data_IF_865242784274
#
_entry.id   IF_865242784274
#
_cell.length_a   1.000
_cell.length_b   1.000
_cell.length_c   1.000
_cell.angle_alpha   90.00
_cell.angle_beta   90.00
_cell.angle_gamma   90.00
#
_symmetry.space_group_name_H-M   'P 1'
#
loop_
_entity.id
_entity.type
_entity.pdbx_description
1 polymer ?
#
# COMPACT_ATOMS: atom_id res chain seq x y z
N UNK A 1 55.68 -76.29 -10.86
CA UNK A 1 54.04 -76.59 -10.01
C UNK A 1 53.54 -76.52 -11.19
N UNK A 2 52.97 -77.68 -11.55
CA UNK A 2 51.72 -77.87 -12.49
C UNK A 2 50.20 -78.34 -12.38
N UNK A 3 49.43 -77.27 -12.47
CA UNK A 3 48.31 -77.99 -13.48
C UNK A 3 47.34 -76.87 -14.23
N UNK A 4 47.28 -77.14 -15.54
CA UNK A 4 46.63 -76.65 -16.45
C UNK A 4 45.02 -77.02 -16.15
N UNK A 5 43.81 -76.69 -15.87
CA UNK A 5 42.81 -75.68 -16.93
C UNK A 5 42.00 -77.21 -17.77
N UNK A 6 40.81 -76.96 -17.64
CA UNK A 6 39.84 -77.58 -18.78
C UNK A 6 38.35 -77.60 -17.81
N UNK A 7 37.55 -76.78 -17.39
CA UNK A 7 36.34 -76.91 -18.60
C UNK A 7 35.01 -77.67 -18.25
N UNK A 8 34.09 -77.23 -17.31
CA UNK A 8 32.79 -76.91 -18.56
C UNK A 8 31.51 -76.34 -17.78
N UNK A 9 31.36 -75.17 -18.56
CA UNK A 9 29.56 -75.37 -18.91
C UNK A 9 28.83 -74.58 -17.93
N UNK A 10 28.38 -73.55 -18.42
CA UNK A 10 26.43 -73.42 -18.51
C UNK A 10 25.84 -73.13 -17.19
N UNK A 11 25.67 -71.94 -16.92
CA UNK A 11 24.15 -70.94 -17.29
C UNK A 11 23.64 -70.02 -16.64
N UNK A 12 23.46 -69.07 -17.65
CA UNK A 12 22.29 -68.04 -17.49
C UNK A 12 22.68 -66.84 -16.83
N UNK A 13 23.00 -66.16 -17.45
CA UNK A 13 23.02 -64.66 -17.34
C UNK A 13 21.95 -63.90 -18.32
N UNK A 14 20.25 -63.21 -17.61
CA UNK A 14 19.79 -62.44 -18.62
C UNK A 14 19.11 -62.45 -17.60
N UNK A 15 19.42 -61.25 -16.67
CA UNK A 15 17.95 -60.85 -15.13
C UNK A 15 18.22 -59.33 -15.06
N UNK A 16 18.41 -58.24 -16.23
CA UNK A 16 18.95 -56.98 -15.35
C UNK A 16 18.22 -56.71 -17.06
N UNK A 17 17.07 -55.70 -17.11
CA UNK A 17 16.49 -55.06 -18.17
C UNK A 17 14.94 -55.55 -18.64
N UNK A 18 13.95 -54.68 -17.26
CA UNK A 18 12.56 -54.54 -17.65
C UNK A 18 11.68 -53.80 -16.50
N UNK A 19 12.15 -52.49 -15.71
CA UNK A 19 11.32 -51.60 -14.62
C UNK A 19 11.53 -50.44 -15.46
N UNK A 20 10.73 -50.13 -16.62
CA UNK A 20 10.62 -48.88 -17.02
C UNK A 20 9.31 -48.77 -18.36
N UNK A 21 8.32 -49.39 -18.01
CA UNK A 21 6.94 -49.47 -18.74
C UNK A 21 5.66 -49.78 -18.45
N UNK A 22 5.30 -48.72 -17.35
CA UNK A 22 4.08 -49.11 -17.26
C UNK A 22 3.51 -48.51 -16.12
N UNK A 23 3.12 -46.90 -16.75
CA UNK A 23 2.54 -45.91 -15.88
C UNK A 23 2.18 -45.05 -16.89
N UNK A 24 1.28 -45.63 -18.31
CA UNK A 24 0.84 -44.28 -18.95
C UNK A 24 -0.45 -45.24 -19.27
N UNK A 25 -1.74 -44.48 -19.25
CA UNK A 25 -3.12 -44.87 -19.80
C UNK A 25 -3.91 -45.68 -18.92
N UNK A 26 -4.35 -44.78 -17.84
CA UNK A 26 -6.37 -44.98 -18.02
C UNK A 26 -6.65 -43.97 -17.29
N UNK A 27 -6.78 -42.77 -17.73
CA UNK A 27 -8.03 -41.58 -17.17
C UNK A 27 -8.30 -40.87 -17.80
N UNK A 28 -9.22 -41.43 -19.13
CA UNK A 28 -10.25 -40.73 -19.74
C UNK A 28 -11.54 -41.36 -18.57
N UNK A 29 -12.60 -40.62 -18.96
CA UNK A 29 -13.71 -40.52 -18.60
C UNK A 29 -14.59 -40.23 -17.22
N UNK A 30 -14.29 -39.20 -16.84
CA UNK A 30 -15.52 -38.71 -16.02
C UNK A 30 -15.41 -36.82 -16.48
N UNK A 31 -15.93 -36.31 -17.28
CA UNK A 31 -16.42 -35.18 -17.80
C UNK A 31 -17.93 -34.47 -16.87
N UNK A 32 -18.01 -34.38 -15.58
CA UNK A 32 -19.31 -34.11 -15.24
C UNK A 32 -18.80 -32.31 -15.42
N UNK A 33 -19.94 -32.46 -16.51
CA UNK A 33 -20.48 -30.62 -16.46
C UNK A 33 -20.43 -29.73 -15.14
N UNK A 34 -19.55 -29.13 -14.59
CA UNK A 34 -19.69 -28.16 -14.08
C UNK A 34 -20.01 -26.67 -14.74
N UNK A 35 -21.21 -26.61 -14.78
CA UNK A 35 -21.36 -25.35 -15.12
C UNK A 35 -21.01 -24.07 -14.31
N UNK A 36 -19.87 -23.96 -14.66
CA UNK A 36 -19.47 -22.27 -14.04
C UNK A 36 -20.25 -21.15 -14.76
N UNK A 37 -21.54 -21.01 -13.83
CA UNK A 37 -22.36 -19.59 -14.37
C UNK A 37 -21.36 -18.75 -13.97
N UNK A 38 -20.89 -18.07 -14.90
CA UNK A 38 -20.22 -16.73 -15.00
C UNK A 38 -21.21 -15.83 -14.89
N UNK A 39 -21.50 -15.56 -13.70
CA UNK A 39 -22.22 -14.54 -12.80
C UNK A 39 -21.78 -13.41 -13.18
N UNK A 40 -21.65 -12.42 -14.05
CA UNK A 40 -21.40 -10.99 -13.78
C UNK A 40 -21.35 -10.32 -12.83
N UNK A 41 -20.73 -10.88 -12.32
CA UNK A 41 -20.54 -9.18 -10.83
C UNK A 41 -20.61 -7.97 -11.52
N UNK A 42 -21.71 -7.44 -11.69
CA UNK A 42 -22.27 -5.61 -12.11
C UNK A 42 -21.43 -5.22 -10.29
N UNK A 43 -19.80 -4.41 -10.77
CA UNK A 43 -19.81 -3.95 -9.88
C UNK A 43 -20.13 -2.41 -9.94
N UNK A 44 -21.16 -2.53 -9.10
CA UNK A 44 -21.98 -0.97 -8.91
C UNK A 44 -21.14 0.11 -8.49
N UNK A 45 -20.63 1.15 -9.06
CA UNK A 45 -20.00 1.87 -8.97
C UNK A 45 -20.55 2.98 -8.09
N UNK A 46 -20.45 2.71 -6.58
CA UNK A 46 -20.76 3.85 -5.27
C UNK A 46 -20.20 4.49 -5.50
N UNK A 47 -20.31 5.94 -6.50
CA UNK A 47 -19.76 7.71 -6.11
C UNK A 47 -19.53 7.49 -4.83
N UNK A 48 -18.25 7.66 -4.42
CA UNK A 48 -18.16 7.93 -3.21
C UNK A 48 -17.31 9.46 -3.78
N UNK A 49 -18.50 10.06 -2.95
CA UNK A 49 -18.56 11.78 -3.44
C UNK A 49 -17.40 12.45 -2.30
N UNK A 50 -16.28 12.14 -2.98
CA UNK A 50 -14.87 12.84 -2.15
C UNK A 50 -14.86 14.36 -2.19
N UNK A 51 -15.81 15.07 -1.37
CA UNK A 51 -15.71 16.18 -1.12
C UNK A 51 -14.22 16.44 -0.35
N UNK A 52 -13.49 16.83 -1.79
CA UNK A 52 -12.21 17.74 -1.46
C UNK A 52 -12.19 19.11 -1.07
N UNK A 53 -12.42 19.17 0.85
CA UNK A 53 -12.37 20.79 0.71
C UNK A 53 -10.45 20.79 0.85
N UNK A 54 -10.51 21.85 -0.21
CA UNK A 54 -8.81 22.22 -0.24
C UNK A 54 -8.97 23.63 0.01
N UNK A 55 -8.97 24.15 1.39
CA UNK A 55 -8.69 26.03 1.32
C UNK A 55 -7.97 25.93 1.03
N UNK A 56 -7.92 26.99 0.19
CA UNK A 56 -7.39 28.20 -0.62
C UNK A 56 -5.76 28.55 -0.65
N UNK A 57 -5.08 28.76 -1.75
CA UNK A 57 -4.21 29.54 -1.65
C UNK A 57 -4.29 30.31 -3.15
N UNK A 58 -4.55 31.92 -2.99
CA UNK A 58 -4.70 32.49 -3.98
C UNK A 58 -3.12 33.38 -3.77
N UNK A 59 -2.64 33.02 -5.29
CA UNK A 59 -1.65 33.30 -5.87
C UNK A 59 -1.46 35.18 -5.52
N UNK A 60 -0.08 35.19 -4.04
CA UNK A 60 0.09 36.79 -3.99
C UNK A 60 1.27 37.00 -4.63
N UNK A 61 0.45 37.60 -5.75
CA UNK A 61 1.50 38.51 -6.05
C UNK A 61 1.36 40.10 -6.07
N UNK A 62 2.17 41.00 -5.73
CA UNK A 62 1.32 42.34 -4.83
C UNK A 62 1.87 42.20 -3.38
N UNK A 63 3.10 42.86 -2.97
CA UNK A 63 3.62 43.24 -1.66
C UNK A 63 3.86 44.68 -1.64
N UNK A 64 3.03 45.45 -1.47
CA UNK A 64 3.29 47.12 -2.02
C UNK A 64 4.32 47.39 -1.04
N UNK A 65 5.44 48.59 -1.03
CA UNK A 65 6.64 48.84 0.00
C UNK A 65 6.22 48.96 1.02
N UNK A 66 5.78 48.21 2.40
CA UNK A 66 5.86 48.76 3.57
C UNK A 66 7.13 48.60 3.77
N UNK A 67 8.02 49.81 4.36
CA UNK A 67 8.99 50.14 4.95
C UNK A 67 9.91 49.54 5.76
N UNK A 68 10.96 49.28 5.31
CA UNK A 68 11.86 48.33 5.84
C UNK A 68 11.89 48.24 8.04
N UNK A 69 11.19 49.37 8.32
CA UNK A 69 11.35 49.94 9.53
C UNK A 69 10.19 49.27 10.20
N UNK A 70 9.27 48.91 9.06
CA UNK A 70 7.49 47.84 9.60
C UNK A 70 8.21 46.59 10.42
N UNK A 71 9.22 46.01 9.33
CA UNK A 71 9.12 44.30 9.17
C UNK A 71 10.71 44.42 10.36
N UNK A 72 11.60 45.42 10.44
CA UNK A 72 12.26 44.77 11.88
C UNK A 72 11.73 45.27 13.37
N UNK A 73 10.44 45.92 13.16
CA UNK A 73 9.47 46.12 14.39
C UNK A 73 8.94 44.95 14.71
N UNK A 74 8.32 44.23 13.58
CA UNK A 74 7.45 42.77 13.69
C UNK A 74 8.70 41.92 14.06
N UNK A 75 9.58 41.52 13.48
CA UNK A 75 10.82 40.87 14.08
C UNK A 75 11.33 41.21 15.34
N UNK A 76 11.95 41.73 16.18
CA UNK A 76 11.68 42.05 17.26
C UNK A 76 10.87 42.16 18.41
N UNK A 77 9.52 42.11 17.77
CA UNK A 77 8.13 41.89 18.29
C UNK A 77 7.87 40.29 18.77
N UNK A 78 8.22 39.46 17.87
CA UNK A 78 8.15 38.12 17.29
C UNK A 78 9.57 37.61 18.19
N UNK A 79 10.39 38.13 17.90
CA UNK A 79 11.97 37.55 19.18
C UNK A 79 11.33 37.72 20.77
N UNK A 80 11.15 38.66 20.86
CA UNK A 80 10.27 39.34 22.66
C UNK A 80 8.76 38.49 22.63
N UNK A 81 8.13 37.95 22.06
CA UNK A 81 7.48 36.67 22.03
C UNK A 81 7.69 35.80 22.29
N UNK A 82 8.54 35.30 21.16
CA UNK A 82 9.41 33.90 21.66
C UNK A 82 9.92 33.40 22.84
N UNK A 83 11.04 34.45 23.62
CA UNK A 83 11.18 35.03 24.77
C UNK A 83 10.15 34.83 25.93
N UNK A 84 9.16 34.89 25.93
CA UNK A 84 8.19 35.67 26.78
C UNK A 84 7.68 33.52 27.40
N UNK A 85 7.19 33.25 26.20
CA UNK A 85 6.77 32.01 25.74
C UNK A 85 7.33 30.77 26.25
N UNK A 86 8.88 30.86 26.58
CA UNK A 86 10.00 29.94 27.06
C UNK A 86 9.84 30.32 28.31
N UNK A 87 9.85 31.76 29.01
CA UNK A 87 9.74 31.62 30.50
C UNK A 87 8.95 31.97 31.06
N UNK A 88 7.50 31.71 30.56
CA UNK A 88 6.04 31.43 31.55
C UNK A 88 5.82 29.50 31.09
N UNK A 89 6.29 28.87 30.66
CA UNK A 89 6.13 27.45 30.13
C UNK A 89 6.34 26.80 31.58
N UNK A 90 5.77 26.94 32.81
CA UNK A 90 5.38 25.95 34.14
C UNK A 90 5.23 24.54 33.16
N UNK A 91 5.99 23.69 33.30
CA UNK A 91 5.90 22.44 33.15
C UNK A 91 4.43 21.75 33.52
N UNK A 92 3.41 21.57 32.56
CA UNK A 92 2.10 20.78 32.40
C UNK A 92 2.92 19.88 31.78
N UNK A 93 2.92 18.76 32.10
CA UNK A 93 2.87 17.50 31.67
C UNK A 93 1.67 16.85 31.02
N UNK A 94 1.82 17.94 29.79
CA UNK A 94 0.67 17.44 28.64
C UNK A 94 0.57 15.98 28.88
N UNK A 95 -0.94 15.43 29.10
CA UNK A 95 -1.14 14.50 29.50
C UNK A 95 -1.39 14.30 27.73
N UNK A 96 -0.52 13.00 27.40
CA UNK A 96 -0.31 12.71 25.81
C UNK A 96 -1.53 11.51 25.36
N UNK A 97 -2.73 11.95 24.70
CA UNK A 97 -3.13 10.57 24.09
C UNK A 97 -3.06 9.91 23.37
N UNK A 98 -1.36 9.46 23.22
CA UNK A 98 -0.94 8.67 21.89
C UNK A 98 0.82 8.55 22.29
N UNK A 99 0.91 8.39 23.85
CA UNK A 99 1.62 8.20 24.23
C UNK A 99 2.59 6.62 24.80
N UNK A 100 1.28 5.91 24.47
CA UNK A 100 1.56 4.46 24.86
C UNK A 100 1.59 4.16 26.19
N UNK A 101 1.14 5.11 26.80
CA UNK A 101 0.80 5.07 28.59
C UNK A 101 -0.30 5.47 28.98
N UNK A 102 -0.78 4.58 30.08
CA UNK A 102 -2.43 4.82 31.06
C UNK A 102 -1.78 6.22 31.86
N UNK A 103 -2.05 7.55 31.38
CA UNK A 103 -1.43 8.95 32.65
C UNK A 103 -2.96 9.01 32.78
N UNK A 104 -2.41 10.43 33.57
CA UNK A 104 -3.88 11.33 34.09
C UNK A 104 -5.13 10.64 34.12
N UNK A 105 -6.16 11.28 33.41
CA UNK A 105 -7.25 10.52 33.89
C UNK A 105 -7.80 9.94 32.78
N UNK A 106 -7.10 9.09 32.13
CA UNK A 106 -7.24 8.21 30.84
C UNK A 106 -8.41 7.13 31.47
N UNK A 107 -8.44 6.59 30.89
CA UNK A 107 -9.44 5.10 31.45
C UNK A 107 -9.17 4.06 30.57
N UNK A 108 -8.23 3.98 29.50
CA UNK A 108 -7.51 2.81 28.91
C UNK A 108 -6.30 3.40 28.69
N UNK A 109 -5.26 3.02 27.90
CA UNK A 109 -3.95 3.55 27.38
C UNK A 109 -4.31 4.48 26.32
N UNK A 110 -3.82 5.70 26.03
CA UNK A 110 -4.42 6.90 25.46
C UNK A 110 -5.88 7.18 25.29
N UNK A 111 -6.60 6.79 25.46
CA UNK A 111 -8.22 6.59 26.11
C UNK A 111 -9.17 7.02 27.04
N UNK A 112 -9.83 8.04 27.11
CA UNK A 112 -10.92 8.41 28.13
C UNK A 112 -10.23 9.40 29.12
N UNK A 113 -10.94 9.90 29.60
CA UNK A 113 -10.96 10.93 30.50
C UNK A 113 -10.83 12.38 29.95
N UNK A 114 -9.52 13.30 29.63
CA UNK A 114 -9.25 14.42 29.24
C UNK A 114 -9.51 13.85 27.71
N UNK A 115 -9.05 12.31 27.31
CA UNK A 115 -8.58 12.49 25.81
C UNK A 115 -10.32 11.46 25.44
N UNK A 116 -10.03 10.86 23.97
CA UNK A 116 -10.67 10.81 23.67
C UNK A 116 -11.55 9.45 23.96
N UNK A 117 -12.77 9.35 23.78
CA UNK A 117 -13.70 8.26 24.77
C UNK A 117 -13.14 6.82 24.35
N UNK A 118 -12.62 6.01 25.00
CA UNK A 118 -12.57 4.47 24.60
C UNK A 118 -13.84 3.73 23.81
N UNK A 119 -12.99 2.74 23.15
CA UNK A 119 -14.10 1.98 22.28
C UNK A 119 -14.17 1.63 23.33
N UNK A 120 -16.08 1.23 23.23
CA UNK A 120 -17.03 0.70 24.22
C UNK A 120 -16.48 -0.60 24.58
N UNK A 121 -16.09 -1.15 25.59
CA UNK A 121 -16.06 -2.24 26.39
C UNK A 121 -16.84 -3.36 25.44
N UNK A 122 -16.09 -4.10 24.56
CA UNK A 122 -17.28 -4.78 23.70
C UNK A 122 -17.34 -6.12 25.14
N UNK A 123 -18.43 -6.23 25.26
CA UNK A 123 -18.82 -7.65 26.45
C UNK A 123 -18.47 -9.04 25.43
N UNK A 124 -17.04 -9.23 25.72
CA UNK A 124 -16.53 -10.35 25.19
C UNK A 124 -17.03 -11.67 24.99
N UNK A 125 -18.00 -12.06 26.08
CA UNK A 125 -18.69 -13.04 26.49
C UNK A 125 -20.33 -13.30 25.48
N UNK A 126 -20.36 -12.35 24.95
CA UNK A 126 -21.55 -12.14 24.64
C UNK A 126 -21.63 -12.45 23.09
N UNK A 127 -20.17 -11.91 22.45
CA UNK A 127 -19.39 -11.66 21.31
C UNK A 127 -19.19 -13.51 20.98
N UNK A 128 -18.93 -13.92 21.91
CA UNK A 128 -18.95 -15.99 22.20
C UNK A 128 -19.89 -16.56 21.60
N UNK A 129 -21.20 -16.23 22.45
CA UNK A 129 -22.05 -16.83 21.98
C UNK A 129 -23.08 -16.26 20.85
N UNK A 130 -22.43 -15.53 20.03
CA UNK A 130 -23.38 -14.87 18.77
C UNK A 130 -22.34 -15.47 17.86
N UNK A 131 -21.29 -16.14 17.98
CA UNK A 131 -20.19 -16.71 16.89
C UNK A 131 -20.61 -18.50 17.06
N UNK A 132 -21.01 -18.64 18.32
CA UNK A 132 -21.89 -20.12 18.50
C UNK A 132 -23.02 -20.17 17.38
N UNK A 133 -24.00 -19.26 16.99
CA UNK A 133 -24.99 -19.52 16.53
C UNK A 133 -24.46 -20.02 14.80
N UNK A 134 -23.41 -19.80 14.37
CA UNK A 134 -23.05 -20.32 12.93
C UNK A 134 -22.71 -21.63 12.63
N UNK A 135 -23.54 -22.15 11.85
CA UNK A 135 -23.48 -24.01 11.76
C UNK A 135 -22.21 -24.17 10.96
N UNK A 136 -21.49 -23.98 10.28
CA UNK A 136 -20.17 -24.31 9.66
C UNK A 136 -19.16 -23.01 10.49
N UNK A 137 -17.96 -24.05 10.26
CA UNK A 137 -16.03 -23.58 10.66
C UNK A 137 -16.09 -22.38 10.36
N UNK A 138 -16.25 -22.19 8.78
CA UNK A 138 -16.09 -20.86 8.38
C UNK A 138 -16.82 -19.53 8.53
N UNK A 139 -18.34 -19.80 8.38
CA UNK A 139 -19.07 -18.31 9.14
C UNK A 139 -18.74 -17.81 10.38
N UNK A 140 -18.07 -19.47 11.55
CA UNK A 140 -17.93 -18.85 12.20
C UNK A 140 -16.55 -18.44 12.86
N UNK A 141 -15.58 -18.77 12.17
CA UNK A 141 -14.16 -18.53 12.01
C UNK A 141 -14.12 -17.11 11.63
N UNK A 142 -14.95 -16.63 10.16
CA UNK A 142 -14.97 -15.30 10.16
C UNK A 142 -15.97 -14.58 11.17
N UNK A 143 -16.77 -14.92 11.78
CA UNK A 143 -16.95 -14.20 13.07
C UNK A 143 -16.70 -13.70 13.74
N UNK A 144 -15.68 -14.33 14.65
CA UNK A 144 -14.45 -14.51 15.39
C UNK A 144 -13.42 -13.47 15.16
N UNK A 145 -13.23 -13.39 13.40
CA UNK A 145 -12.11 -12.79 13.14
C UNK A 145 -12.58 -10.87 13.15
N UNK A 146 -13.94 -11.13 12.34
CA UNK A 146 -14.51 -9.76 12.36
C UNK A 146 -14.52 -9.07 14.16
N UNK A 147 -15.17 -9.98 15.20
CA UNK A 147 -15.46 -9.99 16.38
C UNK A 147 -13.88 -9.24 17.08
N UNK A 148 -12.95 -9.90 16.75
CA UNK A 148 -11.36 -9.68 16.96
C UNK A 148 -11.26 -8.49 16.66
N UNK A 149 -11.03 -7.79 16.00
CA UNK A 149 -10.55 -6.60 15.18
C UNK A 149 -11.61 -5.72 15.54
N UNK A 150 -12.84 -5.60 15.46
CA UNK A 150 -13.37 -4.70 16.10
C UNK A 150 -12.99 -4.63 17.67
N UNK A 151 -12.95 -5.63 18.54
CA UNK A 151 -12.48 -5.47 19.72
C UNK A 151 -11.19 -5.15 20.36
N UNK A 152 -10.15 -5.51 19.09
CA UNK A 152 -8.64 -5.49 19.15
C UNK A 152 -8.18 -6.01 19.75
N UNK A 153 -9.03 -7.49 20.32
CA UNK A 153 -9.04 -8.62 21.31
C UNK A 153 -7.90 -10.04 20.71
N UNK A 154 -7.25 -10.11 20.69
CA UNK A 154 -6.44 -11.69 20.14
C UNK A 154 -7.01 -12.67 21.04
N UNK A 155 -7.57 -12.83 21.92
CA UNK A 155 -8.08 -13.80 22.59
C UNK A 155 -9.17 -14.46 21.64
N UNK A 156 -9.82 -13.89 20.84
CA UNK A 156 -10.83 -14.38 20.08
C UNK A 156 -10.31 -15.27 18.90
N UNK A 157 -8.81 -14.76 18.34
CA UNK A 157 -8.61 -15.66 17.23
C UNK A 157 -8.21 -16.83 17.43
N UNK A 158 -7.74 -17.52 18.88
CA UNK A 158 -7.49 -19.02 19.27
C UNK A 158 -8.34 -19.57 18.89
N UNK A 159 -10.20 -18.71 19.20
CA UNK A 159 -11.29 -19.80 18.92
C UNK A 159 -11.80 -20.32 17.56
N UNK A 160 -10.62 -19.50 16.26
CA UNK A 160 -11.05 -20.45 14.90
C UNK A 160 -10.34 -22.17 14.73
N UNK A 161 -10.90 -21.94 13.48
CA UNK A 161 -10.20 -23.74 13.62
C UNK A 161 -9.44 -23.70 12.79
N UNK A 162 -8.60 -23.21 11.94
CA UNK A 162 -7.47 -23.26 11.35
C UNK A 162 -6.32 -22.32 11.93
N UNK A 163 -4.90 -22.47 11.87
CA UNK A 163 -3.58 -22.04 12.56
C UNK A 163 -4.01 -20.95 11.68
N UNK A 164 -3.45 -20.95 10.24
CA UNK A 164 -3.06 -20.23 9.72
C UNK A 164 -4.44 -18.97 9.61
N UNK A 165 -5.44 -18.99 9.97
CA UNK A 165 -6.35 -18.04 9.98
C UNK A 165 -6.65 -17.38 11.38
N UNK A 166 -5.75 -17.94 12.51
CA UNK A 166 -5.24 -17.60 13.83
C UNK A 166 -4.26 -16.55 14.33
N UNK A 167 -3.63 -17.21 12.54
CA UNK A 167 -1.94 -16.09 12.63
C UNK A 167 -2.12 -14.59 12.11
N UNK A 168 -3.27 -14.76 11.16
CA UNK A 168 -3.89 -13.36 9.87
C UNK A 168 -4.98 -13.07 10.84
N UNK A 169 -5.17 -13.30 11.62
CA UNK A 169 -6.11 -12.84 13.30
C UNK A 169 -5.46 -11.66 14.04
N UNK A 170 -4.45 -12.14 14.35
CA UNK A 170 -3.40 -11.83 15.16
C UNK A 170 -2.75 -10.52 14.44
N UNK A 171 -1.95 -11.09 13.37
CA UNK A 171 -1.28 -10.07 12.83
C UNK A 171 -2.45 -9.12 12.41
N UNK A 172 -3.71 -8.82 11.93
CA UNK A 172 -4.39 -7.83 11.67
C UNK A 172 -5.11 -7.04 13.17
N UNK A 173 -4.86 -7.83 13.89
CA UNK A 173 -4.70 -6.83 15.54
C UNK A 173 -3.37 -6.02 15.77
N UNK A 174 -2.76 -7.25 15.35
CA UNK A 174 -1.25 -6.21 15.75
C UNK A 174 -1.42 -4.82 15.33
N UNK A 175 -1.70 -4.68 13.64
CA UNK A 175 -1.77 -3.24 12.60
C UNK A 175 -2.64 -2.93 13.24
N UNK A 176 -3.89 -3.28 13.25
CA UNK A 176 -4.96 -2.01 14.00
C UNK A 176 -4.75 -1.26 15.41
N UNK A 177 -4.01 -2.38 16.22
CA UNK A 177 -4.03 -2.03 17.16
C UNK A 177 -2.37 -0.84 17.49
N UNK A 178 -1.16 -1.27 16.51
CA UNK A 178 -0.14 -0.98 16.34
C UNK A 178 0.74 -1.10 17.46
N UNK A 179 0.09 -2.62 17.73
CA UNK A 179 0.92 -3.34 18.69
C UNK A 179 2.01 -4.80 18.05
N UNK A 180 3.41 -3.97 17.94
CA UNK A 180 4.55 -4.71 17.69
C UNK A 180 4.44 -6.02 18.44
N UNK A 181 4.51 -6.36 19.82
CA UNK A 181 4.25 -7.02 20.30
C UNK A 181 3.41 -9.13 20.00
N UNK A 182 2.54 -8.43 19.50
CA UNK A 182 1.38 -9.18 18.63
C UNK A 182 1.97 -10.04 17.61
N UNK A 183 2.71 -9.29 16.94
CA UNK A 183 3.99 -9.63 15.60
C UNK A 183 4.89 -10.91 16.42
N UNK A 184 5.58 -10.59 17.32
CA UNK A 184 6.29 -11.43 18.01
C UNK A 184 5.73 -12.66 18.48
N UNK A 185 4.26 -12.79 19.02
CA UNK A 185 3.78 -13.97 18.90
C UNK A 185 3.49 -15.15 18.43
N UNK A 186 3.50 -14.77 16.65
CA UNK A 186 3.24 -15.47 15.63
C UNK A 186 4.40 -16.49 15.39
N UNK A 187 4.05 -17.53 14.87
CA UNK A 187 5.40 -18.99 14.81
C UNK A 187 5.78 -19.15 13.51
N UNK A 188 4.61 -18.82 12.70
CA UNK A 188 5.37 -19.14 11.39
C UNK A 188 5.91 -17.13 10.85
N UNK A 189 7.34 -17.81 10.02
CA UNK A 189 8.43 -16.25 10.08
C UNK A 189 7.93 -15.73 8.85
N UNK A 190 6.85 -15.89 7.75
CA UNK A 190 6.65 -15.42 7.10
C UNK A 190 5.24 -14.35 7.47
N UNK A 191 4.56 -15.27 8.44
CA UNK A 191 2.98 -14.43 9.18
C UNK A 191 3.71 -13.27 9.97
N UNK A 192 4.90 -13.44 10.74
CA UNK A 192 5.58 -12.17 11.65
C UNK A 192 6.03 -11.40 10.44
N UNK A 193 7.04 -11.53 9.67
CA UNK A 193 7.14 -10.83 8.23
C UNK A 193 6.23 -10.00 8.24
N UNK A 194 5.11 -10.58 7.60
CA UNK A 194 3.95 -9.46 6.98
C UNK A 194 3.02 -8.68 8.13
N UNK A 195 3.53 -9.15 9.34
CA UNK A 195 2.79 -8.32 10.21
C UNK A 195 3.72 -7.40 10.18
N UNK A 196 5.18 -7.01 10.83
CA UNK A 196 5.98 -5.84 11.06
C UNK A 196 5.96 -5.29 9.36
N UNK A 197 5.67 -5.70 8.95
CA UNK A 197 5.06 -5.00 7.07
C UNK A 197 3.65 -3.79 6.85
N UNK A 198 3.32 -4.75 7.71
CA UNK A 198 1.85 -4.29 7.92
C UNK A 198 2.02 -2.90 8.77
N UNK A 199 2.89 -2.97 10.19
CA UNK A 199 2.82 -2.04 11.13
C UNK A 199 3.86 -0.99 10.21
N UNK A 200 5.00 -1.28 9.47
CA UNK A 200 5.66 0.14 9.02
C UNK A 200 5.17 0.75 8.19
N UNK A 201 3.96 0.25 7.33
CA UNK A 201 3.42 0.58 6.68
C UNK A 201 2.21 1.71 7.45
N UNK A 202 1.38 0.95 7.78
CA UNK A 202 0.28 1.79 8.24
C UNK A 202 0.66 3.01 8.77
N UNK A 203 1.53 2.66 10.26
CA UNK A 203 2.11 3.41 10.94
C UNK A 203 3.24 4.56 10.53
N UNK A 204 3.70 4.35 9.23
CA UNK A 204 4.54 4.77 8.21
C UNK A 204 5.56 4.74 8.63
N UNK A 205 6.43 4.00 9.82
CA UNK A 205 7.62 4.45 10.28
C UNK A 205 8.62 2.52 10.11
N UNK A 206 9.61 3.25 9.49
CA UNK A 206 10.75 2.53 9.01
C UNK A 206 11.13 1.26 10.12
N UNK A 207 11.43 1.92 11.26
CA UNK A 207 11.62 1.04 12.30
C UNK A 207 11.50 -0.55 12.56
N UNK A 208 9.94 -0.45 11.98
CA UNK A 208 9.90 -1.96 12.46
C UNK A 208 9.85 -2.78 10.87
N UNK A 209 10.09 -2.03 9.83
CA UNK A 209 11.09 -2.75 8.78
C UNK A 209 12.42 -3.55 9.55
N UNK A 210 12.98 -3.37 10.42
CA UNK A 210 14.40 -3.83 10.79
C UNK A 210 13.67 -5.02 11.59
N UNK A 211 12.25 -5.91 11.68
CA UNK A 211 12.35 -6.74 12.46
C UNK A 211 11.76 -7.86 11.47
N UNK A 212 11.52 -7.45 9.64
CA UNK A 212 11.59 -8.37 8.77
C UNK A 212 13.08 -8.85 8.46
N UNK A 213 12.68 -10.35 8.35
CA UNK A 213 13.72 -11.87 8.34
C UNK A 213 14.13 -11.73 6.62
N UNK A 214 13.09 -11.54 5.98
CA UNK A 214 13.20 -11.88 4.52
C UNK A 214 13.80 -10.39 4.01
N UNK A 215 14.56 -10.24 2.95
CA UNK A 215 15.37 -9.17 2.33
C UNK A 215 14.30 -8.70 1.56
N UNK A 216 13.73 -9.43 0.73
CA UNK A 216 12.39 -8.51 -0.05
C UNK A 216 11.83 -7.98 0.61
N UNK A 217 10.59 -8.54 1.23
CA UNK A 217 10.22 -7.91 2.32
C UNK A 217 10.16 -6.81 3.16
N UNK A 218 11.32 -6.81 3.48
CA UNK A 218 12.55 -5.70 4.15
C UNK A 218 12.63 -4.50 3.24
N UNK A 219 12.73 -4.73 2.17
CA UNK A 219 12.72 -3.76 1.36
C UNK A 219 11.61 -3.21 0.82
N UNK A 220 10.48 -3.58 0.53
CA UNK A 220 8.97 -3.15 0.20
C UNK A 220 8.54 -2.60 1.24
N UNK A 221 9.33 -2.67 2.55
CA UNK A 221 8.06 -2.14 4.02
C UNK A 221 9.22 -0.86 3.54
N UNK A 222 10.54 -0.52 3.58
CA UNK A 222 11.23 0.39 3.67
C UNK A 222 11.17 1.56 2.72
N UNK A 223 10.42 0.64 1.40
CA UNK A 223 10.03 1.60 0.06
C UNK A 223 8.73 2.12 0.85
N UNK A 224 7.91 1.18 1.41
CA UNK A 224 7.15 2.19 1.30
C UNK A 224 6.70 2.84 2.27
N UNK A 225 7.44 2.42 3.45
CA UNK A 225 7.65 3.85 4.03
C UNK A 225 8.25 4.88 4.21
N UNK A 226 9.51 5.42 3.28
CA UNK A 226 9.64 6.54 2.56
C UNK A 226 8.83 7.26 1.72
N UNK A 227 8.11 6.51 0.68
CA UNK A 227 7.30 6.68 -0.41
C UNK A 227 6.52 7.73 0.69
N UNK A 228 5.58 6.84 1.61
CA UNK A 228 4.37 7.56 2.23
C UNK A 228 5.27 8.90 3.65
N UNK A 229 6.05 9.00 4.06
CA UNK A 229 6.83 9.48 4.85
C UNK A 229 7.29 10.65 4.32
N UNK A 230 7.50 10.57 2.40
CA UNK A 230 8.74 11.04 1.86
C UNK A 230 10.29 11.39 2.74
N UNK A 231 10.56 10.72 3.14
CA UNK A 231 11.77 10.50 3.79
C UNK A 231 12.66 9.55 2.84
N UNK A 232 13.98 11.13 2.29
CA UNK A 232 14.90 10.30 1.06
C UNK A 232 15.80 9.22 2.22
N UNK A 233 16.23 9.66 3.23
CA UNK A 233 17.15 8.98 3.72
C UNK A 233 16.47 7.14 4.44
N UNK A 234 15.36 6.84 4.68
CA UNK A 234 14.60 5.81 4.51
C UNK A 234 15.13 5.33 3.10
N UNK A 235 15.60 5.52 2.12
CA UNK A 235 15.56 5.11 0.72
C UNK A 235 16.98 4.77 0.74
N UNK A 236 17.85 4.97 1.93
CA UNK A 236 18.98 4.80 1.62
C UNK A 236 19.45 3.17 2.63
N UNK A 237 18.57 3.15 3.26
CA UNK A 237 17.76 1.99 4.23
C UNK A 237 18.02 0.92 2.96
N UNK A 238 17.51 1.03 1.56
CA UNK A 238 17.50 -0.21 0.57
C UNK A 238 19.08 -0.77 0.04
N UNK A 239 19.34 -2.07 0.44
CA UNK A 239 20.50 -3.01 -0.43
C UNK A 239 20.40 -2.65 -1.99
N UNK A 240 19.39 -3.53 -2.41
CA UNK A 240 19.36 -3.22 -3.93
C UNK A 240 19.32 -1.99 -4.46
N UNK A 241 20.30 -1.68 -5.05
CA UNK A 241 20.52 -0.70 -5.95
C UNK A 241 19.63 -0.04 -6.86
N UNK A 242 18.65 -1.37 -7.66
CA UNK A 242 17.80 -0.72 -8.03
C UNK A 242 16.68 -0.15 -7.39
N UNK A 243 16.18 -0.54 -6.57
CA UNK A 243 14.76 -0.61 -5.62
C UNK A 243 15.45 0.51 -4.64
N UNK A 244 16.55 1.20 -4.39
CA UNK A 244 16.87 2.36 -4.16
C UNK A 244 17.20 3.56 -5.00
N UNK A 245 17.09 3.21 -5.93
CA UNK A 245 17.02 4.80 -7.09
C UNK A 245 15.52 4.55 -7.41
N UNK A 246 14.45 3.32 -7.94
CA UNK A 246 13.32 3.78 -7.71
C UNK A 246 12.64 4.25 -6.39
N UNK A 247 13.05 4.49 -4.90
CA UNK A 247 12.34 4.74 -3.83
C UNK A 247 12.66 5.94 -4.27
N UNK A 248 14.33 6.72 -4.15
CA UNK A 248 14.51 8.14 -4.93
C UNK A 248 13.93 8.57 -5.85
N UNK A 249 13.98 8.36 -6.87
CA UNK A 249 12.92 8.76 -8.33
C UNK A 249 11.63 9.53 -8.10
N UNK A 250 10.75 8.73 -6.28
CA UNK A 250 9.55 8.62 -6.53
C UNK A 250 9.64 9.66 -5.65
N UNK A 251 10.32 9.38 -4.35
CA UNK A 251 10.46 10.58 -2.77
C UNK A 251 10.77 11.62 -3.47
N UNK A 252 11.88 12.10 -4.01
CA UNK A 252 12.34 13.39 -4.94
C UNK A 252 11.69 13.72 -6.17
N UNK A 253 10.85 12.92 -6.76
CA UNK A 253 10.10 13.31 -8.07
C UNK A 253 10.92 13.55 -9.05
N UNK A 254 12.39 13.01 -8.95
CA UNK A 254 13.43 13.31 -9.63
C UNK A 254 13.56 12.12 -11.43
N UNK A 255 13.21 11.91 -12.30
CA UNK A 255 13.63 11.23 -13.24
C UNK A 255 14.71 10.64 -13.69
N UNK A 256 16.01 11.54 -13.45
CA UNK A 256 17.51 11.41 -13.45
C UNK A 256 17.62 10.39 -12.61
N UNK A 257 16.97 9.35 -11.53
CA UNK A 257 17.91 8.34 -10.59
C UNK A 257 16.90 6.60 -11.59
N UNK A 258 15.96 7.09 -12.53
CA UNK A 258 15.09 6.30 -13.50
C UNK A 258 16.74 6.00 -14.32
N UNK A 259 16.88 6.76 -15.01
CA UNK A 259 18.07 6.28 -16.13
C UNK A 259 19.23 5.48 -15.28
N UNK A 260 19.64 5.74 -14.25
CA UNK A 260 20.50 4.43 -13.42
C UNK A 260 20.23 2.97 -13.09
N UNK A 261 18.87 2.83 -13.56
CA UNK A 261 18.44 1.83 -13.24
C UNK A 261 18.38 0.54 -14.51
N UNK A 262 19.39 -0.91 -13.76
CA UNK A 262 19.84 -1.42 -14.70
C UNK A 262 18.99 -1.93 -15.39
N UNK A 263 17.99 -2.59 -14.63
CA UNK A 263 16.39 -3.80 -15.38
C UNK A 263 15.55 -2.84 -16.15
N UNK A 264 15.33 -3.17 -16.99
CA UNK A 264 14.62 -1.98 -18.01
C UNK A 264 13.47 -2.33 -17.39
N UNK A 265 12.41 -3.07 -16.99
CA UNK A 265 11.06 -3.41 -16.67
C UNK A 265 11.02 -2.53 -15.12
N UNK A 266 12.09 -2.24 -14.25
CA UNK A 266 11.95 -1.99 -13.58
C UNK A 266 12.65 -0.24 -13.52
N UNK A 267 13.14 -0.12 -14.69
CA UNK A 267 13.42 1.64 -15.08
C UNK A 267 11.99 2.09 -15.64
N UNK A 268 11.30 1.25 -16.42
CA UNK A 268 10.21 1.79 -17.07
C UNK A 268 8.97 1.95 -16.24
N UNK A 269 8.79 1.01 -15.29
CA UNK A 269 8.37 1.40 -14.21
C UNK A 269 8.31 2.52 -13.29
N UNK A 270 9.47 2.86 -13.03
CA UNK A 270 10.17 4.10 -12.49
C UNK A 270 9.79 5.49 -12.84
N UNK A 271 9.89 5.34 -14.49
CA UNK A 271 9.43 6.63 -15.34
C UNK A 271 8.16 6.60 -15.15
N UNK A 272 6.99 5.30 -15.32
CA UNK A 272 5.58 5.80 -15.05
C UNK A 272 5.25 6.14 -14.35
N UNK A 273 5.82 6.05 -12.71
CA UNK A 273 5.63 6.22 -11.49
C UNK A 273 6.04 7.95 -10.74
N UNK A 274 6.84 8.31 -11.72
CA UNK A 274 7.53 9.81 -11.61
C UNK A 274 6.38 10.43 -12.30
N UNK A 275 5.87 10.13 -14.05
CA UNK A 275 5.30 10.60 -14.48
C UNK A 275 3.94 10.77 -13.89
N UNK A 276 3.68 9.67 -12.87
CA UNK A 276 1.84 10.14 -12.50
C UNK A 276 1.96 11.21 -11.47
N UNK A 277 3.15 11.99 -10.93
CA UNK A 277 3.08 12.83 -10.53
C UNK A 277 3.61 14.02 -10.67
N UNK A 278 4.15 13.91 -12.09
CA UNK A 278 4.59 15.21 -12.65
C UNK A 278 4.39 14.37 -13.98
N UNK A 279 2.87 14.92 -14.71
CA UNK A 279 2.94 14.75 -16.24
C UNK A 279 3.85 15.51 -17.14
N UNK A 280 4.93 14.50 -17.95
CA UNK A 280 6.23 15.21 -18.90
C UNK A 280 5.67 13.99 -20.09
N UNK A 281 5.38 14.13 -20.92
CA UNK A 281 5.08 13.63 -22.35
C UNK A 281 6.83 13.11 -22.81
N UNK A 282 7.86 14.10 -22.09
CA UNK A 282 8.94 13.34 -22.56
C UNK A 282 9.93 12.38 -21.94
N UNK A 283 9.11 12.21 -20.81
CA UNK A 283 9.33 11.15 -19.82
C UNK A 283 8.63 9.59 -20.47
N UNK A 284 7.12 9.35 -21.17
CA UNK A 284 6.82 8.53 -22.03
C UNK A 284 7.30 8.15 -22.38
N UNK A 285 8.07 8.57 -23.70
CA UNK A 285 9.55 8.34 -24.72
C UNK A 285 10.52 7.91 -24.21
N UNK A 286 10.75 7.53 -22.95
CA UNK A 286 12.32 6.89 -22.23
C UNK A 286 11.54 5.77 -22.20
N UNK A 287 10.15 5.40 -21.65
CA UNK A 287 9.69 3.78 -21.45
C UNK A 287 9.86 3.08 -22.83
N UNK A 288 10.72 1.52 -22.48
CA UNK A 288 11.02 1.12 -23.96
C UNK A 288 10.04 0.05 -23.89
N UNK A 289 8.61 -0.76 -22.87
CA UNK A 289 8.30 -0.79 -23.12
C UNK A 289 6.89 -0.28 -23.57
N UNK A 290 6.36 -0.97 -25.40
CA UNK A 290 5.30 -0.21 -26.26
C UNK A 290 3.95 -0.03 -24.98
N UNK A 291 3.60 -1.01 -24.74
CA UNK A 291 1.84 -0.74 -23.67
C UNK A 291 2.22 -0.17 -23.01
N UNK A 292 3.00 -0.03 -21.69
CA UNK A 292 3.62 1.12 -20.71
C UNK A 292 3.97 2.29 -21.14
N UNK A 293 4.45 2.71 -22.13
CA UNK A 293 4.72 3.78 -22.88
C UNK A 293 3.26 4.44 -23.57
N UNK A 294 2.69 3.43 -23.88
CA UNK A 294 1.27 4.16 -24.47
C UNK A 294 0.34 4.40 -23.75
N UNK A 295 -0.09 3.90 -22.25
CA UNK A 295 -0.80 4.05 -21.33
C UNK A 295 -0.13 5.24 -20.77
N UNK A 296 1.43 5.66 -20.53
CA UNK A 296 1.63 6.99 -20.19
C UNK A 296 1.14 8.14 -20.93
N UNK A 297 1.43 8.34 -22.21
CA UNK A 297 0.46 9.10 -23.15
C UNK A 297 -0.86 9.25 -23.18
N UNK A 298 -1.64 8.35 -22.63
CA UNK A 298 -3.00 8.13 -22.07
C UNK A 298 -3.40 9.09 -21.11
N UNK A 299 -2.49 8.89 -20.12
CA UNK A 299 -2.57 9.42 -18.81
C UNK A 299 -2.05 11.13 -19.31
N UNK A 300 -1.04 11.41 -19.69
CA UNK A 300 -0.38 12.74 -19.80
C UNK A 300 -1.70 13.59 -20.88
N UNK A 301 -2.18 12.90 -21.78
CA UNK A 301 -3.28 13.63 -22.47
C UNK A 301 -4.40 13.85 -21.94
N UNK A 302 -5.14 13.14 -21.04
CA UNK A 302 -5.92 13.55 -19.77
C UNK A 302 -5.28 14.45 -18.86
N UNK A 303 -4.88 14.33 -18.60
CA UNK A 303 -4.41 15.76 -17.23
C UNK A 303 -3.85 16.71 -18.03
N UNK A 304 -2.94 17.33 -19.31
CA UNK A 304 -2.93 17.88 -19.92
C UNK A 304 -4.51 18.46 -20.54
N UNK A 305 -5.70 17.41 -20.58
CA UNK A 305 -6.94 17.71 -21.67
C UNK A 305 -6.69 18.28 -23.12
N UNK A 306 -5.76 17.46 -23.80
CA UNK A 306 -4.68 17.64 -25.16
C UNK A 306 -4.77 16.31 -26.07
N UNK A 307 -6.05 16.44 -26.97
CA UNK A 307 -6.12 15.40 -27.85
C UNK A 307 -4.89 14.97 -28.88
N UNK A 308 -3.95 15.88 -28.58
CA UNK A 308 -2.71 15.51 -29.92
C UNK A 308 -1.62 15.21 -29.26
N UNK A 309 -1.66 15.03 -27.73
CA UNK A 309 -0.82 14.01 -26.91
C UNK A 309 -1.28 12.40 -27.41
N UNK A 310 -2.34 12.10 -27.30
CA UNK A 310 -2.91 10.61 -28.15
C UNK A 310 -2.34 10.25 -29.35
N UNK A 311 -1.64 11.51 -29.77
CA UNK A 311 -0.83 10.71 -31.91
C UNK A 311 0.68 10.13 -30.92
N UNK A 312 0.66 10.23 -29.25
CA UNK A 312 2.23 9.20 -29.65
C UNK A 312 1.51 7.74 -29.59
N UNK A 313 1.01 7.47 -29.54
CA UNK A 313 -0.23 6.01 -29.04
C UNK A 313 -0.10 5.64 -30.72
N UNK A 314 0.96 4.32 -30.42
CA UNK A 314 0.84 3.24 -31.67
C UNK A 314 -0.21 2.40 -32.20
N UNK A 315 -1.15 1.97 -31.03
CA UNK A 315 -2.10 1.49 -31.16
C UNK A 315 -3.57 2.15 -31.37
N UNK A 316 -4.10 1.56 -32.46
CA UNK A 316 -4.96 2.34 -33.43
C UNK A 316 -6.25 2.35 -32.23
N UNK A 317 -6.40 1.21 -31.34
CA UNK A 317 -7.73 1.42 -30.69
C UNK A 317 -7.53 2.32 -29.46
N UNK A 318 -6.61 1.85 -28.89
CA UNK A 318 -5.97 2.61 -27.39
C UNK A 318 -5.82 4.21 -27.71
N UNK A 319 -5.41 4.33 -28.82
CA UNK A 319 -5.10 6.19 -29.56
C UNK A 319 -6.87 6.46 -29.44
N UNK A 320 -7.69 6.15 -30.44
CA UNK A 320 -9.24 6.08 -30.76
C UNK A 320 -9.79 6.42 -28.66
N UNK A 321 -9.28 5.43 -28.24
CA UNK A 321 -10.26 5.69 -26.92
C UNK A 321 -9.67 6.58 -26.20
N UNK A 322 -8.51 7.06 -26.10
CA UNK A 322 -7.77 8.19 -25.53
C UNK A 322 -8.46 9.17 -25.71
N UNK A 323 -8.21 10.01 -26.92
CA UNK A 323 -9.19 10.83 -27.94
C UNK A 323 -10.55 11.61 -26.85
N UNK A 324 -11.06 10.03 -26.83
CA UNK A 324 -12.83 9.88 -26.57
C UNK A 324 -12.59 10.71 -25.23
N UNK A 325 -11.97 9.97 -24.48
CA UNK A 325 -11.47 10.14 -23.05
C UNK A 325 -11.47 11.57 -22.83
N UNK A 326 -10.40 12.12 -23.44
CA UNK A 326 -10.28 13.53 -23.36
C UNK A 326 -10.95 14.15 -23.80
N UNK A 327 -12.10 14.18 -25.12
CA UNK A 327 -13.00 15.22 -24.97
C UNK A 327 -13.85 14.58 -24.39
N UNK A 328 -14.53 14.08 -23.48
CA UNK A 328 -15.46 13.99 -22.32
C UNK A 328 -14.71 15.07 -21.21
N UNK A 329 -13.70 14.52 -21.04
CA UNK A 329 -12.97 15.68 -20.01
C UNK A 329 -13.00 16.67 -20.40
N UNK A 330 -12.56 16.87 -21.66
CA UNK A 330 -13.03 18.53 -21.85
C UNK A 330 -14.34 19.01 -21.55
N UNK A 331 -15.31 18.47 -22.23
CA UNK A 331 -16.84 19.19 -22.39
C UNK A 331 -17.05 18.98 -20.77
N UNK A 332 -17.19 18.05 -19.87
CA UNK A 332 -17.28 17.95 -18.17
C UNK A 332 -16.81 19.16 -17.78
N UNK A 333 -14.81 19.35 -18.31
CA UNK A 333 -14.23 21.35 -17.92
C UNK A 333 -15.65 22.29 -17.94
N UNK A 334 -15.80 22.44 -19.47
CA UNK A 334 -16.63 23.26 -19.70
C UNK A 334 -18.00 23.17 -18.91
N UNK A 335 -19.07 22.26 -19.04
CA UNK A 335 -19.57 22.52 -17.88
C UNK A 335 -19.86 23.07 -16.54
N UNK A 336 -18.70 22.73 -15.55
CA UNK A 336 -18.27 23.06 -14.89
C UNK A 336 -17.85 24.48 -14.62
N UNK A 337 -17.21 24.98 -15.24
CA UNK A 337 -17.07 26.49 -15.90
C UNK A 337 -18.23 27.09 -16.33
N UNK A 338 -18.95 26.99 -16.98
CA UNK A 338 -20.34 27.36 -16.76
C UNK A 338 -20.83 27.22 -15.45
N UNK A 339 -21.34 26.32 -14.95
CA UNK A 339 -22.21 26.48 -14.02
C UNK A 339 -21.41 27.38 -12.68
N UNK A 340 -19.94 27.46 -12.26
CA UNK A 340 -19.31 28.22 -11.55
C UNK A 340 -19.29 29.81 -12.18
N UNK A 341 -19.79 30.48 -13.14
CA UNK A 341 -19.78 31.62 -13.90
C UNK A 341 -21.19 31.97 -13.26
N UNK A 342 -22.10 31.25 -13.74
CA UNK A 342 -23.48 31.12 -13.77
C UNK A 342 -23.77 31.67 -12.01
N UNK A 343 -23.12 30.70 -11.01
CA UNK A 343 -23.24 31.02 -9.39
C UNK A 343 -22.22 32.41 -9.02
N UNK A 344 -21.65 32.89 -9.80
CA UNK A 344 -20.61 34.30 -9.56
C UNK A 344 -22.09 35.56 -9.99
N UNK A 345 -22.37 35.21 -11.27
CA UNK A 345 -23.56 35.82 -11.33
C UNK A 345 -24.37 36.45 -10.44
N UNK A 346 -25.06 35.54 -9.66
CA UNK A 346 -26.02 35.50 -8.77
C UNK A 346 -25.39 35.86 -7.31
N UNK A 347 -24.23 36.62 -7.18
CA UNK A 347 -24.14 37.65 -6.07
C UNK A 347 -23.34 38.15 -6.08
N UNK A 348 -23.51 38.85 -7.38
CA UNK A 348 -23.81 40.33 -7.70
C UNK A 348 -24.92 40.74 -6.84
N UNK A 349 -24.79 42.09 -5.79
CA UNK A 349 -25.79 42.66 -5.02
C UNK A 349 -26.56 43.62 -5.57
#
# INVERSE_FOLDING_TARGET
MTKKVGATKKKASKKLEVEESLKTKSVEEVRGTVGVSREKMVMSEKKVDVASSCPFLPSCSFIPSLGLKVFWALIVLLLVLSVYIVVSGGGNSSVSCANGVMDGTELGVDCGGVCPTCAPVVNVSQLDDDCLKFNTSVNRDRCYYDSAAEALNQSLCVKMSAQLLKDECVRNIAVLSGNPVLCESLADAFEKDECFLGLGTTLKNSSFCDNIADSGRKESCLFSSATATKNTEVCDLIKTQDTRLRCKAIVEKNVSFCVSISENNSRDWCYQRVNAFAPNITICRKITAEYPAELCFIDVAKDEVDESRCMNIVNLTLRSDCRTQVKAIDEENKKLSLSLSNMTTQLKP
#
